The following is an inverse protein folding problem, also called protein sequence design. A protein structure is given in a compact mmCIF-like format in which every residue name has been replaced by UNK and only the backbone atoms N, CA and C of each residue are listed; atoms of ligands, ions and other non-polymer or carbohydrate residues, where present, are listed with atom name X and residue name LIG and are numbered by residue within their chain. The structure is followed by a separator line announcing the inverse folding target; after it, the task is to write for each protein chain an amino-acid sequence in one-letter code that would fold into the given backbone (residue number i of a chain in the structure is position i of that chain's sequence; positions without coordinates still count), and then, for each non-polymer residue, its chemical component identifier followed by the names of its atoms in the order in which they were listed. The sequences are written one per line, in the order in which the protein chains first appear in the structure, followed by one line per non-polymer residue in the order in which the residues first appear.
data_IF_957832184069
#
_entry.id   IF_957832184069
#
_cell.length_a   1.000
_cell.length_b   1.000
_cell.length_c   1.000
_cell.angle_alpha   90.00
_cell.angle_beta   90.00
_cell.angle_gamma   90.00
#
_symmetry.space_group_name_H-M   'P 1'
#
loop_
_entity.id
_entity.type
_entity.pdbx_description
1 polymer ?
#
# COMPACT_ATOMS: atom_id res chain seq x y z
N UNK A 1 -24.55 9.05 4.05
CA UNK A 1 -23.58 10.33 2.82
C UNK A 1 -22.52 10.86 3.63
N UNK A 2 -22.44 11.72 4.50
CA UNK A 2 -20.97 11.54 5.30
C UNK A 2 -20.20 10.53 5.55
N UNK A 3 -20.81 9.32 5.92
CA UNK A 3 -19.96 8.32 5.98
C UNK A 3 -19.80 7.23 4.73
N UNK A 4 -20.45 7.32 3.86
CA UNK A 4 -19.90 7.10 2.47
C UNK A 4 -18.74 7.55 1.89
N UNK A 5 -18.50 9.08 1.99
CA UNK A 5 -17.30 9.99 1.47
C UNK A 5 -16.79 9.88 2.14
N UNK A 6 -16.66 9.44 3.01
CA UNK A 6 -15.12 9.14 4.01
C UNK A 6 -14.63 7.99 3.73
N UNK A 7 -15.61 7.04 3.17
CA UNK A 7 -15.58 5.57 3.45
C UNK A 7 -14.79 5.81 1.37
N UNK A 8 -15.38 6.58 0.56
CA UNK A 8 -14.55 6.89 -0.92
C UNK A 8 -13.71 7.94 -0.79
N UNK A 9 -13.06 8.48 0.12
CA UNK A 9 -12.04 8.82 0.04
C UNK A 9 -10.35 8.35 1.23
N UNK A 10 -11.23 7.19 1.94
CA UNK A 10 -10.20 6.76 2.60
C UNK A 10 -9.57 5.46 2.05
N UNK A 11 -10.29 4.52 1.19
CA UNK A 11 -10.23 3.59 0.15
C UNK A 11 -9.33 3.29 -0.84
N UNK A 12 -9.93 4.79 -1.55
CA UNK A 12 -8.97 4.62 -2.92
C UNK A 12 -7.33 5.49 -2.59
N UNK A 13 -7.53 6.30 -1.47
CA UNK A 13 -6.25 6.64 -0.79
C UNK A 13 -5.29 5.55 -0.27
N UNK A 14 -5.94 4.40 0.49
CA UNK A 14 -5.07 3.17 1.04
C UNK A 14 -4.41 2.12 0.06
N UNK A 15 -5.46 2.09 -1.08
CA UNK A 15 -5.22 1.68 -1.87
C UNK A 15 -4.03 2.14 -3.07
N UNK A 16 -4.50 3.25 -3.51
CA UNK A 16 -3.53 4.07 -3.74
C UNK A 16 -2.12 4.29 -3.80
N UNK A 17 -1.98 4.52 -2.02
CA UNK A 17 -0.81 4.60 -1.76
C UNK A 17 0.20 3.00 -1.50
N UNK A 18 -0.76 2.10 -1.57
CA UNK A 18 -0.26 0.82 -2.11
C UNK A 18 0.34 0.16 -3.00
N UNK A 19 -0.40 0.93 -3.98
CA UNK A 19 -0.14 0.87 -5.47
C UNK A 19 1.35 1.63 -5.96
N UNK A 20 1.21 2.58 -5.39
CA UNK A 20 2.46 3.83 -5.55
C UNK A 20 3.56 2.87 -5.22
N UNK A 21 4.02 2.58 -3.89
CA UNK A 21 4.99 1.62 -3.20
C UNK A 21 5.10 0.02 -4.05
N UNK A 22 3.95 -0.64 -4.66
CA UNK A 22 4.68 -1.70 -5.42
C UNK A 22 4.93 -0.96 -6.99
N UNK A 23 4.82 0.32 -7.96
CA UNK A 23 5.13 0.65 -8.68
C UNK A 23 6.85 1.30 -8.28
N UNK A 24 7.45 1.80 -7.38
CA UNK A 24 8.02 2.49 -7.06
C UNK A 24 9.20 1.50 -6.43
N UNK A 25 8.73 0.06 -5.88
CA UNK A 25 9.27 -1.25 -6.04
C UNK A 25 9.93 -1.16 -7.21
N UNK A 26 9.13 -1.45 -8.30
CA UNK A 26 9.65 -2.12 -9.56
C UNK A 26 10.52 -1.27 -10.00
N UNK A 27 10.67 0.17 -10.13
CA UNK A 27 11.33 1.19 -10.58
C UNK A 27 12.46 0.87 -9.54
N UNK A 28 12.80 0.65 -8.89
CA UNK A 28 14.24 0.56 -7.82
C UNK A 28 14.44 -0.83 -7.97
N UNK A 29 13.99 -2.17 -8.52
CA UNK A 29 14.92 -3.24 -9.00
C UNK A 29 15.00 -2.96 -10.43
N UNK A 30 14.18 -2.45 -11.15
CA UNK A 30 14.59 -2.16 -12.53
C UNK A 30 15.85 -1.40 -12.70
N UNK A 31 16.27 -0.32 -11.68
CA UNK A 31 17.52 0.86 -11.66
C UNK A 31 18.46 0.13 -10.94
N UNK A 32 18.25 -1.04 -9.89
CA UNK A 32 19.20 -1.48 -9.06
C UNK A 32 19.28 -3.09 -9.06
N UNK A 33 19.44 -3.78 -10.32
CA UNK A 33 19.93 -5.34 -10.46
C UNK A 33 20.48 -5.98 -9.50
N UNK A 34 21.30 -5.34 -8.48
CA UNK A 34 22.27 -5.83 -7.48
C UNK A 34 21.41 -5.79 -6.42
N UNK A 35 20.01 -5.76 -6.12
CA UNK A 35 19.04 -5.91 -5.18
C UNK A 35 18.52 -6.99 -4.78
N UNK A 36 18.69 -7.72 -3.76
CA UNK A 36 17.91 -9.49 -3.12
C UNK A 36 16.60 -8.92 -3.78
N UNK A 37 15.80 -9.29 -4.81
CA UNK A 37 14.59 -9.37 -4.94
C UNK A 37 13.98 -9.76 -4.24
N UNK A 38 13.65 -10.86 -3.66
CA UNK A 38 13.14 -11.31 -2.21
C UNK A 38 13.07 -10.75 -1.12
N UNK A 39 14.44 -10.07 -0.79
CA UNK A 39 13.99 -9.22 0.46
C UNK A 39 13.38 -7.93 -0.08
N UNK A 40 13.48 -7.21 -1.01
CA UNK A 40 12.87 -6.12 -1.53
C UNK A 40 11.09 -6.28 -1.49
N UNK A 41 10.81 -7.14 -2.03
CA UNK A 41 9.86 -7.99 -2.37
C UNK A 41 9.10 -8.11 -0.56
N UNK A 42 9.58 -9.01 -0.15
CA UNK A 42 9.43 -9.29 1.19
C UNK A 42 9.08 -7.72 2.13
N UNK A 43 9.93 -6.85 2.11
CA UNK A 43 9.92 -5.36 2.54
C UNK A 43 8.90 -5.01 2.14
N UNK A 44 8.36 -5.09 0.88
CA UNK A 44 7.44 -4.41 0.27
C UNK A 44 6.10 -4.77 1.10
N UNK A 45 6.04 -5.57 0.69
CA UNK A 45 4.54 -6.89 1.47
C UNK A 45 4.39 -6.43 2.76
N UNK A 46 5.72 -6.37 3.56
CA UNK A 46 5.06 -6.40 5.37
C UNK A 46 4.76 -5.14 5.17
N UNK A 47 5.61 -3.80 4.81
CA UNK A 47 4.63 -2.40 4.62
C UNK A 47 3.73 -2.26 4.30
N UNK A 48 3.13 -3.23 2.72
CA UNK A 48 1.79 -2.86 2.17
C UNK A 48 0.48 -3.54 3.59
N UNK A 49 1.30 -4.69 4.20
CA UNK A 49 0.46 -5.13 4.83
C UNK A 49 -0.29 -4.19 6.36
N UNK A 50 0.91 -3.60 6.74
CA UNK A 50 1.11 -2.42 7.85
C UNK A 50 -0.14 -1.21 7.54
N UNK A 51 0.10 -0.74 5.98
CA UNK A 51 -0.34 0.19 5.18
C UNK A 51 -2.22 -0.16 5.51
N UNK A 52 -2.28 -1.51 5.04
CA UNK A 52 -3.60 -2.12 4.77
C UNK A 52 -4.25 -2.45 5.84
N UNK A 53 -3.68 -2.77 6.91
CA UNK A 53 -3.99 -2.56 8.64
C UNK A 53 -4.66 -1.36 9.31
N UNK A 54 -3.67 -0.59 8.93
CA UNK A 54 -3.75 0.92 9.73
C UNK A 54 -5.11 1.70 8.19
N UNK A 55 -4.73 1.69 7.05
CA UNK A 55 -5.87 2.36 6.28
C UNK A 55 -7.58 1.71 6.17
N UNK A 56 -7.29 0.53 6.09
CA UNK A 56 -8.96 -0.09 5.90
C UNK A 56 -9.52 -0.38 7.20
N UNK A 57 -8.70 -1.19 8.51
CA UNK A 57 -9.32 -0.44 9.81
C UNK A 57 -10.27 0.54 10.32
N UNK A 58 -9.85 1.69 9.21
CA UNK A 58 -10.47 2.66 10.11
C UNK A 58 -12.03 3.25 9.54
N UNK A 59 -12.07 2.05 8.85
CA UNK A 59 -13.03 2.22 8.23
C UNK A 59 -14.84 1.38 8.88
N UNK A 60 -13.92 -0.07 9.68
CA UNK A 60 -15.09 -1.07 10.11
C UNK A 60 -15.90 -0.94 11.00
N UNK A 61 -15.91 0.47 11.77
CA UNK A 61 -17.31 0.60 12.80
C UNK A 61 -18.82 1.32 11.94
N UNK A 62 -19.03 0.77 11.21
CA UNK A 62 -20.68 1.52 10.21
C UNK A 62 -21.15 0.16 9.82
#
# INVERSE_FOLDING_TARGET
MFKDVILFVKYPYTAGVIATMWLGTAIILGVSPKLDVINVMVINLVASSIIAVIGFRGGQDI
#
